data_IF_048656313097
#
_entry.id   IF_048656313097
#
_cell.length_a   1.000
_cell.length_b   1.000
_cell.length_c   1.000
_cell.angle_alpha   90.00
_cell.angle_beta   90.00
_cell.angle_gamma   90.00
#
_symmetry.space_group_name_H-M   'P 1'
#
loop_
_entity.id
_entity.type
_entity.pdbx_description
1 polymer ?
#
# COMPACT_ATOMS: atom_id res chain seq x y z
N UNK A 1 -3.88 -31.60 2.16
CA UNK A 1 -2.42 -30.65 2.60
C UNK A 1 -3.55 -29.47 2.81
N UNK A 2 -3.21 -29.13 4.27
CA UNK A 2 -3.81 -27.58 4.53
C UNK A 2 -3.14 -26.44 4.02
N UNK A 3 -3.80 -25.76 3.27
CA UNK A 3 -3.17 -24.20 2.46
C UNK A 3 -3.66 -23.31 3.72
N UNK A 4 -3.14 -22.77 3.97
CA UNK A 4 -3.28 -21.30 4.49
C UNK A 4 -2.63 -19.86 3.61
N UNK A 5 -3.79 -19.04 3.32
CA UNK A 5 -2.85 -18.07 2.82
C UNK A 5 -3.47 -16.71 3.73
N UNK A 6 -2.21 -15.72 3.76
CA UNK A 6 -2.38 -14.48 4.40
C UNK A 6 -2.29 -13.56 3.61
N UNK A 7 -3.31 -12.79 3.84
CA UNK A 7 -2.97 -11.38 2.45
C UNK A 7 -3.01 -10.16 3.59
N UNK A 8 -1.48 -9.32 3.28
CA UNK A 8 -1.48 -8.33 4.32
C UNK A 8 -1.56 -7.04 3.26
N UNK A 9 -1.36 -5.43 3.61
CA UNK A 9 -1.33 -4.51 2.78
C UNK A 9 -1.40 -3.24 3.55
N UNK A 10 -0.80 -2.62 3.02
CA UNK A 10 -0.60 -1.38 3.62
C UNK A 10 0.10 -1.14 4.64
N UNK A 11 1.11 -1.78 4.60
CA UNK A 11 2.03 -1.82 5.90
C UNK A 11 2.82 -0.64 6.24
N UNK A 12 3.11 0.01 5.01
CA UNK A 12 4.10 1.51 4.99
C UNK A 12 5.50 1.75 5.41
N UNK A 13 6.39 0.16 5.37
CA UNK A 13 7.66 0.54 6.10
C UNK A 13 8.54 2.00 5.09
N UNK A 14 8.56 2.48 6.16
CA UNK A 14 9.56 3.47 5.63
C UNK A 14 11.06 3.12 6.40
N UNK A 15 11.99 4.59 6.53
CA UNK A 15 13.45 3.53 6.47
C UNK A 15 14.10 3.19 7.91
N UNK A 16 12.95 2.83 8.77
CA UNK A 16 13.00 3.01 9.98
C UNK A 16 13.05 3.91 11.09
N UNK A 17 13.14 3.78 12.12
CA UNK A 17 13.51 4.84 13.41
C UNK A 17 14.93 4.01 14.21
N UNK A 18 15.74 4.61 14.67
CA UNK A 18 16.79 4.43 15.31
C UNK A 18 16.12 5.00 16.86
N UNK A 19 16.50 4.09 18.16
CA UNK A 19 16.15 4.19 19.26
C UNK A 19 16.69 5.62 19.24
N UNK A 20 15.62 6.26 20.12
CA UNK A 20 15.43 7.67 20.63
C UNK A 20 15.22 8.83 19.67
N UNK A 21 15.55 8.37 18.29
CA UNK A 21 15.25 9.29 17.52
C UNK A 21 13.94 9.19 16.67
N UNK A 22 13.23 10.29 16.42
CA UNK A 22 11.92 10.46 16.20
C UNK A 22 11.79 10.40 14.27
N UNK A 23 12.31 9.64 13.54
CA UNK A 23 11.60 9.52 12.28
C UNK A 23 10.21 9.86 12.02
N UNK A 24 9.68 11.26 11.76
CA UNK A 24 8.32 11.65 11.14
C UNK A 24 7.96 10.78 9.83
N UNK A 25 8.60 10.79 9.37
CA UNK A 25 8.52 9.70 7.71
C UNK A 25 8.33 8.04 8.26
N UNK A 26 8.44 7.82 9.43
CA UNK A 26 8.43 6.19 9.90
C UNK A 26 6.74 6.04 10.47
N UNK A 27 6.42 5.52 9.54
CA UNK A 27 4.87 4.98 10.19
C UNK A 27 4.61 3.36 10.17
N UNK A 28 5.37 2.72 9.95
CA UNK A 28 5.83 1.49 10.82
C UNK A 28 6.24 1.03 11.68
N UNK A 29 5.81 0.32 12.71
CA UNK A 29 6.14 0.40 13.89
C UNK A 29 5.86 -1.30 14.69
N UNK A 30 5.52 -2.01 13.76
CA UNK A 30 5.09 -3.04 14.27
C UNK A 30 5.96 -4.51 13.82
N UNK A 31 6.91 -4.49 13.23
CA UNK A 31 8.21 -5.17 13.21
C UNK A 31 7.63 -6.76 14.10
N UNK A 32 7.84 -6.37 15.42
CA UNK A 32 8.00 -7.77 16.07
C UNK A 32 6.34 -8.38 16.02
N UNK A 33 5.31 -7.18 15.67
CA UNK A 33 4.21 -8.42 15.85
C UNK A 33 3.52 -8.79 14.30
N UNK A 34 4.37 -8.17 13.35
CA UNK A 34 4.53 -8.90 11.79
C UNK A 34 5.53 -10.23 11.87
N UNK A 35 6.55 -10.44 12.89
CA UNK A 35 7.56 -11.88 12.78
C UNK A 35 6.87 -12.33 13.74
N UNK A 36 5.70 -12.00 14.86
CA UNK A 36 5.73 -13.05 15.50
C UNK A 36 3.88 -13.37 14.74
N UNK A 37 3.33 -12.76 14.27
CA UNK A 37 2.26 -13.46 13.48
C UNK A 37 2.52 -14.34 11.94
N UNK A 38 4.03 -14.32 11.63
CA UNK A 38 4.18 -15.13 10.73
C UNK A 38 4.47 -16.58 11.34
N UNK A 39 5.43 -16.45 12.70
CA UNK A 39 5.49 -17.89 13.43
C UNK A 39 4.56 -17.99 14.19
N UNK A 40 3.57 -17.48 13.90
CA UNK A 40 2.38 -18.01 14.58
C UNK A 40 1.67 -19.09 13.99
N UNK A 41 1.31 -18.66 12.16
CA UNK A 41 1.21 -19.14 11.27
C UNK A 41 1.78 -20.47 10.63
N UNK A 42 3.20 -20.24 11.10
CA UNK A 42 3.79 -21.19 10.82
C UNK A 42 4.00 -22.06 11.27
N UNK A 43 3.66 -22.21 13.15
CA UNK A 43 4.26 -23.23 13.62
C UNK A 43 2.10 -23.63 13.77
N UNK A 44 1.21 -23.25 13.45
CA UNK A 44 -0.24 -23.95 12.83
C UNK A 44 -0.30 -24.37 11.62
N UNK A 45 0.40 -24.33 10.54
CA UNK A 45 0.78 -24.95 9.80
C UNK A 45 1.61 -26.70 9.75
N UNK A 46 2.23 -25.94 10.75
CA UNK A 46 3.22 -27.45 10.93
C UNK A 46 4.15 -27.87 10.31
N UNK A 47 4.60 -29.18 9.78
CA UNK A 47 5.90 -29.46 8.50
C UNK A 47 5.27 -29.69 6.95
N UNK A 48 4.69 -29.97 7.06
CA UNK A 48 3.66 -30.52 5.80
C UNK A 48 2.14 -29.53 5.55
N UNK A 49 1.88 -28.49 6.43
CA UNK A 49 1.22 -27.34 5.81
C UNK A 49 2.03 -26.48 4.97
N UNK A 50 1.18 -25.73 4.52
CA UNK A 50 1.57 -24.82 3.23
C UNK A 50 1.11 -23.40 3.51
N UNK A 51 1.82 -22.72 3.61
CA UNK A 51 1.23 -20.99 4.21
C UNK A 51 2.44 -20.36 2.86
N UNK A 52 0.95 -19.51 2.15
CA UNK A 52 1.47 -18.68 1.04
C UNK A 52 0.78 -16.74 1.83
N UNK A 53 2.20 -16.42 1.70
CA UNK A 53 1.98 -15.00 2.12
C UNK A 53 1.90 -14.09 1.21
N UNK A 54 0.82 -13.28 1.04
CA UNK A 54 0.73 -12.07 0.45
C UNK A 54 0.69 -10.89 0.52
N UNK A 55 1.25 -9.92 -0.21
CA UNK A 55 1.54 -8.40 0.28
C UNK A 55 1.31 -8.12 -1.02
N UNK A 56 -0.11 -7.41 -0.60
CA UNK A 56 -0.76 -6.51 -1.63
C UNK A 56 -0.45 -5.31 -1.58
N UNK A 57 0.50 -4.83 -1.93
CA UNK A 57 1.15 -3.31 -2.04
C UNK A 57 1.19 -2.78 -0.88
N UNK A 58 1.81 -1.42 -1.26
CA UNK A 58 2.00 -0.41 0.10
C UNK A 58 2.39 -0.78 1.01
N UNK A 59 3.50 -1.90 0.83
CA UNK A 59 4.25 -2.86 1.68
C UNK A 59 5.17 -1.57 2.50
N UNK A 60 5.92 -0.93 1.11
CA UNK A 60 6.64 0.05 1.32
C UNK A 60 6.29 0.92 1.34
N UNK A 61 6.40 2.66 1.81
CA UNK A 61 6.62 4.00 1.49
C UNK A 61 7.57 4.45 0.92
N UNK A 62 8.41 3.84 -0.40
CA UNK A 62 9.56 4.46 -0.97
C UNK A 62 8.85 5.66 -1.67
N UNK A 63 7.57 6.45 -1.55
CA UNK A 63 7.87 7.84 -1.46
C UNK A 63 8.19 9.00 -0.69
N UNK A 64 8.37 8.32 0.41
CA UNK A 64 8.55 9.27 1.58
C UNK A 64 10.46 8.84 1.68
N UNK A 65 11.33 7.88 1.18
CA UNK A 65 12.75 7.36 1.56
C UNK A 65 13.29 8.82 0.52
N UNK A 66 14.36 9.47 0.84
CA UNK A 66 15.31 10.41 0.13
C UNK A 66 16.62 10.00 -0.12
N UNK A 67 16.68 10.42 -1.51
CA UNK A 67 17.89 10.17 -1.83
C UNK A 67 18.83 11.16 -2.30
N UNK A 68 20.36 11.42 -1.40
CA UNK A 68 20.85 12.83 -1.36
C UNK A 68 19.83 13.58 -0.48
N UNK A 69 19.49 13.56 0.11
CA UNK A 69 18.40 14.49 1.19
C UNK A 69 17.36 14.71 0.67
N UNK A 70 16.72 14.80 -0.85
CA UNK A 70 15.67 14.90 -1.66
C UNK A 70 14.96 13.90 -1.97
N UNK A 71 13.04 14.30 -1.94
CA UNK A 71 12.76 13.06 -2.85
C UNK A 71 12.53 12.96 -3.76
N UNK A 72 13.12 12.14 -4.74
CA UNK A 72 13.35 12.04 -6.28
C UNK A 72 12.15 11.88 -7.05
N UNK A 73 11.88 12.57 -7.74
CA UNK A 73 10.38 12.42 -8.64
C UNK A 73 11.06 11.82 -9.72
N UNK A 74 12.07 11.22 -10.09
CA UNK A 74 12.68 10.86 -11.46
C UNK A 74 13.21 9.44 -10.83
N UNK A 75 12.51 8.45 -10.76
CA UNK A 75 13.08 6.99 -10.01
C UNK A 75 13.52 6.09 -11.28
N UNK A 76 14.69 5.71 -11.61
CA UNK A 76 15.90 4.92 -11.90
C UNK A 76 15.21 3.63 -11.26
N UNK A 77 15.97 2.50 -11.69
CA UNK A 77 16.55 0.96 -10.80
C UNK A 77 16.96 0.96 -9.55
N UNK A 78 18.63 2.16 -9.97
CA UNK A 78 19.14 2.47 -8.96
C UNK A 78 18.36 3.04 -8.10
N UNK A 79 17.83 3.76 -7.82
CA UNK A 79 17.07 4.85 -7.44
C UNK A 79 16.04 3.93 -6.62
N UNK A 80 15.35 3.04 -6.76
CA UNK A 80 14.62 1.89 -6.20
C UNK A 80 15.31 1.36 -5.80
N UNK A 81 16.12 0.62 -6.20
CA UNK A 81 17.13 -0.37 -5.21
C UNK A 81 17.91 0.52 -3.77
N UNK A 82 17.76 2.01 -4.06
CA UNK A 82 18.69 2.23 -2.70
C UNK A 82 17.73 2.45 -1.83
N UNK A 83 16.55 2.93 -2.49
CA UNK A 83 14.96 2.77 -1.35
C UNK A 83 15.07 2.10 -0.77
N UNK A 84 14.96 0.80 -1.36
CA UNK A 84 14.28 -0.39 -0.63
C UNK A 84 15.54 -1.06 0.17
N UNK A 85 16.66 -1.02 -0.32
CA UNK A 85 17.73 -1.35 0.74
C UNK A 85 17.44 -0.65 2.19
N UNK A 86 17.56 1.14 1.96
CA UNK A 86 17.22 1.61 3.20
C UNK A 86 16.20 1.38 4.30
N UNK A 87 15.18 0.77 3.73
CA UNK A 87 13.81 0.39 4.17
C UNK A 87 14.09 -1.24 5.00
N UNK A 88 14.79 -2.12 3.75
CA UNK A 88 15.22 -3.31 4.21
C UNK A 88 15.89 -2.59 5.91
N UNK A 89 17.11 -2.11 5.46
CA UNK A 89 18.24 -1.95 7.00
C UNK A 89 17.34 -1.10 8.19
N UNK A 90 16.72 -0.54 7.66
CA UNK A 90 15.62 -0.04 9.11
C UNK A 90 14.99 -1.16 9.83
N UNK A 91 14.43 -1.80 8.72
CA UNK A 91 13.72 -3.09 9.63
C UNK A 91 14.15 -4.23 9.69
N UNK A 92 15.11 -4.39 10.63
CA UNK A 92 15.70 -6.17 10.37
C UNK A 92 15.09 -7.00 11.28
N UNK A 93 14.03 -6.69 11.88
CA UNK A 93 13.29 -7.49 12.51
C UNK A 93 12.16 -7.62 11.27
N UNK A 94 11.64 -7.34 10.51
CA UNK A 94 10.58 -7.74 9.50
C UNK A 94 11.86 -8.62 8.80
N UNK A 95 12.60 -8.08 7.95
CA UNK A 95 13.52 -9.28 7.32
C UNK A 95 13.91 -10.53 8.10
N UNK A 96 14.22 -10.36 9.10
CA UNK A 96 14.30 -11.81 9.74
C UNK A 96 13.22 -12.57 10.14
N UNK A 97 12.20 -11.49 10.44
CA UNK A 97 10.97 -12.77 9.95
C UNK A 97 10.69 -13.80 8.86
N UNK A 98 10.85 -12.50 7.72
CA UNK A 98 10.69 -12.75 6.18
C UNK A 98 11.32 -13.98 6.20
N UNK A 99 13.17 -14.24 6.28
CA UNK A 99 13.85 -15.03 6.31
C UNK A 99 14.21 -16.53 7.24
N UNK A 100 13.20 -16.24 8.05
CA UNK A 100 12.52 -17.62 9.19
C UNK A 100 11.27 -18.13 8.24
N UNK A 101 10.53 -17.40 8.07
CA UNK A 101 9.11 -18.19 7.15
C UNK A 101 9.35 -18.65 5.90
N UNK A 102 10.83 -18.29 5.04
CA UNK A 102 10.95 -18.51 3.55
C UNK A 102 11.85 -19.39 4.35
N UNK A 103 12.49 -19.80 5.05
CA UNK A 103 13.49 -20.90 5.39
C UNK A 103 13.04 -21.96 5.61
N UNK A 104 11.53 -22.52 5.37
CA UNK A 104 10.88 -23.49 5.34
C UNK A 104 10.12 -24.20 3.49
N UNK A 105 10.52 -25.00 2.89
CA UNK A 105 10.39 -25.61 1.74
C UNK A 105 9.27 -25.27 1.55
N UNK A 106 7.57 -25.13 2.53
CA UNK A 106 6.24 -25.06 1.79
C UNK A 106 5.90 -23.87 2.38
N UNK A 107 6.78 -22.93 2.00
CA UNK A 107 6.35 -20.98 2.22
C UNK A 107 6.27 -20.38 1.64
N UNK A 108 5.88 -19.36 0.47
CA UNK A 108 5.63 -18.95 -0.19
C UNK A 108 5.35 -17.65 0.22
N UNK A 109 5.71 -16.54 -0.90
CA UNK A 109 5.47 -15.16 -1.06
C UNK A 109 5.60 -14.90 -2.26
N UNK A 110 4.41 -13.94 -2.02
CA UNK A 110 3.66 -13.03 -3.85
C UNK A 110 3.87 -12.29 -2.81
N UNK A 111 4.23 -10.98 -3.55
CA UNK A 111 4.30 -9.45 -3.85
C UNK A 111 3.60 -8.79 -4.81
N UNK A 112 2.85 -7.94 -4.64
CA UNK A 112 2.40 -7.32 -5.60
C UNK A 112 2.36 -5.09 -4.95
N UNK A 113 3.05 -5.31 -6.31
CA UNK A 113 3.72 -2.94 -6.09
C UNK A 113 2.04 -2.99 -6.14
N UNK A 114 1.71 -1.47 -4.88
CA UNK A 114 0.70 -0.52 -4.48
C UNK A 114 1.17 0.67 -4.99
N UNK A 115 0.78 1.89 -4.83
CA UNK A 115 0.82 3.19 -5.22
C UNK A 115 2.20 3.70 -4.69
N UNK A 116 2.52 3.21 -3.48
CA UNK A 116 3.85 3.76 -2.67
C UNK A 116 4.78 3.27 -3.01
N UNK A 117 4.83 1.76 -3.69
CA UNK A 117 5.81 1.58 -3.68
C UNK A 117 5.98 0.52 -5.42
N UNK A 118 5.29 1.54 -6.41
CA UNK A 118 5.79 0.85 -7.73
C UNK A 118 7.29 0.84 -8.15
N UNK A 119 8.11 1.29 -7.56
CA UNK A 119 9.51 1.16 -7.35
C UNK A 119 9.70 -0.24 -7.77
N UNK A 120 9.23 -1.78 -6.93
CA UNK A 120 9.18 -2.76 -7.01
C UNK A 120 8.81 -3.60 -8.46
N UNK A 121 8.22 -2.35 -9.51
CA UNK A 121 8.33 -3.06 -10.80
C UNK A 121 9.76 -3.05 -11.21
N UNK A 122 10.80 -2.29 -10.97
CA UNK A 122 12.04 -2.96 -11.39
C UNK A 122 12.63 -4.51 -10.80
N UNK A 123 13.43 -4.61 -12.07
CA UNK A 123 14.63 -5.64 -11.30
C UNK A 123 15.41 -5.32 -10.01
N UNK A 124 15.77 -4.32 -10.11
CA UNK A 124 16.96 -4.08 -9.12
C UNK A 124 16.17 -4.54 -7.67
N UNK A 125 15.22 -3.52 -7.37
CA UNK A 125 14.67 -3.69 -6.03
C UNK A 125 13.86 -5.38 -5.93
N UNK A 126 13.42 -6.01 -6.74
CA UNK A 126 13.46 -7.17 -6.24
C UNK A 126 14.10 -8.54 -5.65
N UNK A 127 15.28 -8.30 -6.57
CA UNK A 127 16.41 -8.88 -6.38
C UNK A 127 17.06 -8.85 -5.31
N UNK A 128 17.39 -7.31 -4.88
CA UNK A 128 17.60 -6.93 -3.67
C UNK A 128 16.78 -7.28 -2.66
N UNK A 129 15.58 -7.26 -2.84
CA UNK A 129 14.36 -7.84 -1.69
C UNK A 129 14.53 -9.31 -1.20
N UNK A 130 14.69 -10.01 -2.68
CA UNK A 130 15.20 -11.63 -2.41
C UNK A 130 16.05 -11.83 -1.54
N UNK A 131 17.51 -11.36 -1.99
CA UNK A 131 18.85 -11.51 -1.01
C UNK A 131 18.57 -11.46 0.62
N UNK A 132 17.53 -10.24 0.80
CA UNK A 132 17.76 -10.24 2.04
C UNK A 132 16.58 -11.37 2.47
N UNK A 133 15.51 -11.71 1.95
CA UNK A 133 15.00 -12.57 2.65
C UNK A 133 14.69 -13.87 2.21
N UNK A 134 15.09 -14.25 0.68
CA UNK A 134 15.23 -15.88 0.60
C UNK A 134 16.28 -15.71 -0.12
N UNK A 135 17.63 -15.98 0.13
CA UNK A 135 19.11 -16.16 -0.50
C UNK A 135 18.88 -17.63 -0.65
N UNK A 136 19.77 -17.99 -1.95
CA UNK A 136 20.22 -19.47 -2.57
C UNK A 136 18.83 -19.69 -2.91
N UNK A 137 18.32 -21.37 -2.98
CA UNK A 137 16.98 -21.71 -3.70
C UNK A 137 15.49 -21.33 -2.79
N UNK A 138 15.88 -20.19 -1.78
CA UNK A 138 14.30 -19.73 -1.54
C UNK A 138 13.47 -18.73 -2.10
N UNK A 139 14.85 -18.13 -3.23
CA UNK A 139 14.31 -17.13 -3.67
C UNK A 139 13.38 -17.18 -5.13
N UNK A 140 13.30 -18.55 -5.69
CA UNK A 140 12.64 -19.26 -6.44
C UNK A 140 10.64 -19.67 -6.01
N UNK A 141 11.01 -19.06 -4.30
CA UNK A 141 9.26 -19.25 -3.87
C UNK A 141 8.81 -17.88 -3.46
N UNK A 142 9.91 -16.85 -3.79
CA UNK A 142 8.75 -15.36 -3.74
C UNK A 142 9.32 -14.93 -5.07
N UNK A 143 7.67 -14.70 -5.04
CA UNK A 143 7.02 -14.42 -6.86
C UNK A 143 6.16 -12.58 -6.96
N UNK A 144 6.94 -11.54 -7.82
CA UNK A 144 6.47 -10.51 -7.97
C UNK A 144 5.55 -10.48 -9.05
N UNK A 145 4.37 -9.48 -8.90
CA UNK A 145 2.94 -9.98 -10.15
C UNK A 145 3.25 -8.24 -10.07
N UNK A 146 4.00 -7.98 -11.36
CA UNK A 146 4.20 -6.57 -11.58
C UNK A 146 3.87 -6.32 -13.00
N UNK A 147 3.44 -7.79 -13.93
CA UNK A 147 2.62 -7.70 -15.06
C UNK A 147 1.26 -7.44 -15.29
N UNK A 148 0.65 -7.74 -14.03
CA UNK A 148 -1.45 -7.13 -14.25
C UNK A 148 -1.37 -6.32 -13.02
N UNK A 149 -2.57 -5.41 -12.20
CA UNK A 149 -2.72 -5.07 -10.81
C UNK A 149 -3.33 -5.79 -9.97
N UNK A 150 -3.28 -7.34 -10.79
CA UNK A 150 -4.10 -8.38 -10.05
C UNK A 150 -3.40 -9.58 -9.85
N UNK A 151 -3.28 -10.37 -8.93
CA UNK A 151 -2.89 -11.45 -8.48
C UNK A 151 -4.29 -12.53 -8.65
N UNK A 152 -4.23 -13.73 -9.21
CA UNK A 152 -5.32 -14.55 -9.58
C UNK A 152 -5.19 -15.66 -8.68
N UNK A 153 -6.42 -15.91 -7.86
CA UNK A 153 -6.49 -17.08 -7.34
C UNK A 153 -7.73 -17.82 -8.17
N UNK A 154 -7.51 -19.49 -7.53
CA UNK A 154 -8.45 -20.07 -7.70
C UNK A 154 -9.97 -19.86 -7.26
N UNK A 155 -10.93 -20.66 -7.62
CA UNK A 155 -11.83 -20.69 -6.72
C UNK A 155 -13.02 -19.24 -6.97
N UNK A 156 -12.89 -18.66 -7.95
CA UNK A 156 -13.27 -17.36 -7.89
C UNK A 156 -12.68 -15.42 -7.05
N UNK A 157 -11.46 -15.98 -6.78
CA UNK A 157 -10.49 -15.14 -5.38
C UNK A 157 -9.65 -14.11 -6.72
N UNK A 158 -9.95 -12.96 -6.28
CA UNK A 158 -8.93 -11.95 -6.79
C UNK A 158 -8.09 -10.86 -5.65
N UNK A 159 -6.71 -10.50 -5.83
CA UNK A 159 -6.31 -9.56 -5.10
C UNK A 159 -5.73 -8.72 -5.60
N UNK A 160 -6.07 -7.53 -5.23
CA UNK A 160 -5.50 -6.40 -6.17
C UNK A 160 -4.81 -5.16 -5.05
N UNK A 161 -4.42 -4.52 -5.21
CA UNK A 161 -3.85 -3.36 -4.29
C UNK A 161 -5.08 -2.52 -3.61
N UNK A 162 -5.88 -1.69 -5.11
CA UNK A 162 -6.86 -0.76 -5.00
C UNK A 162 -6.84 0.66 -5.61
N UNK A 163 -5.46 0.68 -5.76
CA UNK A 163 -4.87 2.28 -6.28
C UNK A 163 -5.16 2.24 -7.88
N UNK A 164 -5.74 1.44 -8.38
CA UNK A 164 -6.69 1.23 -9.74
C UNK A 164 -8.09 2.04 -9.95
N UNK A 165 -8.37 1.52 -8.72
CA UNK A 165 -9.54 2.28 -8.32
C UNK A 165 -9.99 3.91 -8.80
N UNK A 166 -8.87 4.41 -8.37
CA UNK A 166 -8.96 6.04 -8.05
C UNK A 166 -7.83 6.27 -9.21
N UNK A 167 -8.39 7.20 -9.85
CA UNK A 167 -8.20 7.26 -11.17
C UNK A 167 -6.63 8.46 -11.29
N UNK A 168 -6.87 8.98 -10.04
CA UNK A 168 -4.89 9.92 -9.58
C UNK A 168 -4.12 8.67 -9.45
N UNK A 169 -4.04 7.86 -8.92
CA UNK A 169 -3.44 6.75 -8.64
C UNK A 169 -2.79 5.67 -9.54
N UNK A 170 -3.93 5.45 -11.05
CA UNK A 170 -3.73 4.57 -11.57
C UNK A 170 -2.52 4.97 -12.79
N UNK A 171 -1.92 3.05 -13.12
CA UNK A 171 -1.18 3.02 -14.07
C UNK A 171 -1.36 2.28 -15.04
N UNK A 172 -0.24 2.31 -15.78
CA UNK A 172 -0.20 1.48 -17.30
C UNK A 172 0.43 -0.03 -17.26
N UNK A 173 -0.14 -0.92 -16.69
CA UNK A 173 1.03 -1.84 -16.13
C UNK A 173 1.83 -2.70 -17.59
N UNK A 174 1.38 -2.13 -18.51
CA UNK A 174 2.07 -2.46 -20.33
C UNK A 174 3.20 -1.25 -20.07
N UNK A 175 3.18 -0.24 -19.39
CA UNK A 175 3.94 1.02 -19.96
C UNK A 175 3.98 2.10 -18.70
N UNK A 176 4.92 1.21 -17.97
CA UNK A 176 5.57 1.63 -16.60
C UNK A 176 6.39 2.37 -16.15
N UNK A 177 7.61 2.60 -17.55
CA UNK A 177 8.15 3.55 -17.15
C UNK A 177 8.05 4.34 -18.87
N UNK A 178 9.03 5.40 -18.60
CA UNK A 178 9.38 6.30 -19.73
C UNK A 178 10.94 7.00 -20.22
N UNK A 179 10.82 6.89 -21.04
CA UNK A 179 12.59 7.06 -21.58
C UNK A 179 12.54 8.88 -21.08
N UNK A 180 13.40 9.08 -20.89
CA UNK A 180 14.41 10.82 -21.10
C UNK A 180 15.36 10.92 -22.39
N UNK A 181 15.54 12.52 -22.55
CA UNK A 181 16.04 12.68 -23.58
C UNK A 181 17.12 12.05 -23.71
N UNK A 182 18.04 12.07 -22.59
CA UNK A 182 19.40 11.46 -22.41
C UNK A 182 19.65 9.65 -22.28
N UNK A 183 18.08 9.21 -23.05
CA UNK A 183 18.14 7.51 -22.95
C UNK A 183 17.82 7.10 -21.49
N UNK A 184 17.49 7.69 -20.32
CA UNK A 184 17.91 6.90 -19.11
C UNK A 184 16.01 6.64 -19.11
N UNK A 185 15.95 5.54 -18.12
CA UNK A 185 14.84 4.40 -18.24
C UNK A 185 13.87 5.34 -16.44
N UNK A 186 12.81 6.02 -17.02
CA UNK A 186 12.33 6.28 -15.18
C UNK A 186 10.87 5.75 -15.26
N UNK A 187 10.84 5.26 -13.94
CA UNK A 187 9.20 5.34 -13.76
C UNK A 187 8.08 6.00 -13.99
N UNK A 188 7.05 5.78 -14.32
CA UNK A 188 6.25 6.98 -14.89
C UNK A 188 4.65 7.08 -13.98
N UNK A 189 5.12 8.12 -12.85
CA UNK A 189 4.72 8.29 -11.43
C UNK A 189 3.43 8.51 -11.88
N UNK A 190 2.44 8.22 -11.15
CA UNK A 190 0.73 8.64 -11.51
C UNK A 190 1.40 9.78 -10.48
N UNK A 191 0.25 10.33 -11.28
CA UNK A 191 0.06 12.47 -10.26
C UNK A 191 -0.27 12.28 -9.22
N UNK A 192 -0.77 11.51 -8.22
CA UNK A 192 -0.85 11.25 -6.97
C UNK A 192 0.41 11.21 -6.35
N UNK A 193 1.43 10.01 -6.57
CA UNK A 193 2.30 9.98 -6.27
C UNK A 193 3.40 10.74 -6.34
N UNK A 194 3.54 11.93 -7.52
CA UNK A 194 4.19 12.89 -7.94
C UNK A 194 3.37 14.40 -6.98
N UNK A 195 2.18 14.03 -6.62
CA UNK A 195 1.57 15.27 -5.55
C UNK A 195 2.20 14.66 -4.15
N UNK A 196 2.33 13.64 -3.93
CA UNK A 196 2.57 13.04 -2.46
C UNK A 196 4.02 13.78 -2.20
N UNK A 197 4.94 13.55 -3.42
CA UNK A 197 6.16 13.54 -3.55
C UNK A 197 6.92 15.22 -3.18
N UNK A 198 6.08 16.08 -4.01
CA UNK A 198 5.65 17.17 -4.22
C UNK A 198 5.14 18.30 -2.92
N UNK A 199 4.35 17.94 -2.62
CA UNK A 199 3.33 18.39 -1.28
C UNK A 199 3.08 17.72 -0.40
N UNK A 200 2.44 16.42 -0.09
CA UNK A 200 2.19 16.10 0.85
C UNK A 200 3.69 15.77 1.72
N UNK A 201 4.38 15.46 1.55
CA UNK A 201 5.69 14.96 2.18
C UNK A 201 6.04 16.43 3.02
N UNK A 202 6.30 17.28 2.01
CA UNK A 202 6.72 19.37 2.87
C UNK A 202 5.46 19.12 3.90
N UNK A 203 4.68 18.98 3.76
CA UNK A 203 3.32 19.04 4.32
C UNK A 203 3.44 18.13 6.02
N UNK A 204 4.14 17.31 5.70
CA UNK A 204 3.96 15.58 6.91
C UNK A 204 5.21 16.23 7.67
N UNK A 205 6.24 17.33 6.92
CA UNK A 205 7.45 17.53 7.78
C UNK A 205 7.09 18.53 8.44
N UNK A 206 6.18 19.21 8.32
CA UNK A 206 5.66 20.35 9.29
C UNK A 206 4.42 20.23 10.41
N UNK A 207 3.66 18.65 10.29
CA UNK A 207 2.73 18.25 10.45
C UNK A 207 2.54 16.60 10.20
N UNK A 208 3.49 16.18 11.18
CA UNK A 208 3.72 14.30 11.02
C UNK A 208 2.90 13.50 10.60
N UNK A 209 1.18 14.21 11.06
CA UNK A 209 0.29 13.39 11.25
C UNK A 209 -0.73 13.53 9.79
N UNK A 210 -0.08 14.29 9.00
CA UNK A 210 -1.29 15.19 7.95
C UNK A 210 -1.68 14.28 7.32
N UNK A 211 -1.05 13.54 6.79
CA UNK A 211 -1.01 12.07 5.79
C UNK A 211 -2.02 10.81 6.25
N UNK A 212 -2.13 10.75 8.13
CA UNK A 212 -2.35 9.53 8.29
C UNK A 212 -4.16 10.00 8.71
N UNK A 213 -4.50 11.36 8.22
CA UNK A 213 -5.58 11.75 8.74
C UNK A 213 -6.87 11.79 7.22
N UNK A 214 -7.79 10.78 7.95
CA UNK A 214 -8.98 10.74 7.01
C UNK A 214 -10.03 11.27 7.51
N UNK A 215 -11.59 11.46 6.81
CA UNK A 215 -11.03 12.29 5.35
C UNK A 215 -10.02 13.99 5.58
N UNK A 216 -8.87 13.46 4.38
CA UNK A 216 -8.42 14.73 4.59
C UNK A 216 -8.84 16.29 4.48
N UNK A 217 -10.13 16.39 3.81
CA UNK A 217 -10.84 17.23 4.17
C UNK A 217 -11.37 18.01 5.08
N UNK A 218 -11.97 16.83 5.91
CA UNK A 218 -12.51 17.23 7.34
C UNK A 218 -11.36 17.74 8.31
N UNK A 219 -10.05 17.49 7.90
CA UNK A 219 -8.85 18.20 8.40
C UNK A 219 -8.78 19.44 8.23
N UNK A 220 -9.19 19.90 6.73
CA UNK A 220 -8.34 20.96 6.33
C UNK A 220 -9.39 22.09 6.73
N UNK A 221 -10.92 21.66 7.15
CA UNK A 221 -12.02 22.66 6.89
C UNK A 221 -11.43 22.95 8.64
N UNK A 222 -11.14 22.04 10.01
CA UNK A 222 -11.27 22.25 11.05
C UNK A 222 -9.47 23.65 11.17
N UNK A 223 -8.80 23.30 10.09
CA UNK A 223 -7.25 23.88 10.27
C UNK A 223 -7.34 24.94 9.86
N UNK A 224 -8.46 25.46 8.83
CA UNK A 224 -8.43 26.80 8.43
C UNK A 224 -9.12 27.57 9.91
N UNK A 225 -9.70 27.00 10.70
CA UNK A 225 -9.52 27.57 12.27
C UNK A 225 -8.81 27.44 12.84
N UNK A 226 -7.99 26.19 13.05
CA UNK A 226 -7.58 26.43 13.96
C UNK A 226 -5.66 26.04 13.60
N UNK A 227 -5.76 26.10 12.61
CA UNK A 227 -3.84 26.52 12.15
C UNK A 227 -3.96 26.78 10.40
N UNK A 228 -4.65 28.06 10.62
CA UNK A 228 -5.00 28.46 9.35
C UNK A 228 -3.50 28.52 8.76
N UNK A 229 -2.61 29.34 9.35
CA UNK A 229 -1.47 29.19 8.26
C UNK A 229 -0.92 28.30 7.98
N UNK A 230 -0.95 26.88 8.48
CA UNK A 230 -0.37 25.68 7.87
C UNK A 230 -1.48 25.51 6.60
N UNK A 231 -2.90 25.38 6.51
CA UNK A 231 -3.91 25.73 5.60
C UNK A 231 -3.40 26.45 4.52
N UNK A 232 -2.99 27.47 4.74
CA UNK A 232 -2.41 28.87 3.60
C UNK A 232 -1.33 27.93 2.90
N UNK A 233 -0.60 27.63 3.70
CA UNK A 233 1.00 27.35 2.79
C UNK A 233 0.65 26.15 2.58
N UNK A 234 -0.30 25.07 2.88
CA UNK A 234 -0.56 23.51 1.95
C UNK A 234 -1.66 23.73 0.92
N UNK A 235 -2.16 25.21 0.75
CA UNK A 235 -3.03 24.97 -0.68
C UNK A 235 -2.19 25.87 -1.23
N UNK A 236 -1.26 27.31 -1.39
CA UNK A 236 -0.44 27.50 -2.07
C UNK A 236 0.08 26.16 -2.68
N UNK A 237 1.30 25.47 -2.16
CA UNK A 237 2.10 24.62 -2.51
C UNK A 237 1.06 23.89 -3.48
N UNK A 238 0.04 23.17 -3.03
CA UNK A 238 -0.74 22.23 -4.06
C UNK A 238 -1.32 23.03 -5.46
N UNK A 239 -1.49 24.56 -4.96
CA UNK A 239 -1.68 25.19 -5.95
C UNK A 239 -0.48 25.70 -7.19
N UNK A 240 0.11 25.62 -6.35
CA UNK A 240 1.54 25.89 -7.42
C UNK A 240 2.27 25.02 -8.09
N UNK A 241 2.23 23.32 -7.25
CA UNK A 241 2.07 22.02 -8.10
C UNK A 241 1.16 21.92 -9.08
N UNK A 242 0.03 22.06 -8.74
CA UNK A 242 -1.03 22.31 -10.06
C UNK A 242 -0.97 23.06 -11.37
N UNK A 243 -0.38 24.33 -10.88
CA UNK A 243 -0.42 25.34 -11.83
C UNK A 243 1.20 24.83 -13.07
N UNK A 244 2.08 24.27 -12.04
CA UNK A 244 3.60 24.40 -12.84
C UNK A 244 3.09 22.88 -13.61
N UNK A 245 2.31 21.86 -13.32
CA UNK A 245 1.36 20.70 -14.18
C UNK A 245 0.98 20.98 -14.80
N UNK A 246 -0.14 21.70 -14.91
CA UNK A 246 -1.13 22.71 -16.29
C UNK A 246 -0.49 23.20 -17.17
N UNK A 247 0.51 24.02 -16.76
CA UNK A 247 0.90 25.35 -17.66
C UNK A 247 1.68 24.70 -18.55
N UNK A 248 2.34 23.24 -18.68
CA UNK A 248 3.03 22.17 -19.76
C UNK A 248 2.10 21.42 -20.78
N UNK A 249 1.04 22.09 -20.48
CA UNK A 249 0.03 20.96 -21.43
C UNK A 249 -0.97 21.77 -21.92
N UNK A 250 -1.28 23.07 -22.54
CA UNK A 250 -1.77 23.91 -23.82
C UNK A 250 -2.29 23.16 -24.77
N UNK A 251 -1.66 22.20 -25.48
CA UNK A 251 -2.66 21.44 -26.29
C UNK A 251 -3.37 20.34 -25.70
N UNK A 252 -2.68 19.40 -24.91
CA UNK A 252 -3.90 18.29 -24.42
C UNK A 252 -4.90 19.43 -23.49
N UNK A 253 -5.25 20.32 -23.47
CA UNK A 253 -6.12 21.02 -23.11
C UNK A 253 -7.38 20.85 -23.93
N UNK A 254 -7.16 20.90 -25.24
CA UNK A 254 -7.99 20.32 -26.38
C UNK A 254 -9.12 19.59 -26.28
N UNK A 255 -8.01 18.35 -26.39
CA UNK A 255 -8.27 17.09 -26.47
C UNK A 255 -9.66 16.41 -25.07
N UNK A 256 -8.86 16.99 -23.67
CA UNK A 256 -9.41 17.43 -22.44
C UNK A 256 -11.07 17.88 -22.16
N UNK A 257 -11.22 18.80 -23.39
CA UNK A 257 -13.06 19.47 -23.85
C UNK A 257 -13.91 18.47 -23.97
N UNK A 258 -13.36 17.50 -25.31
CA UNK A 258 -13.84 16.57 -25.68
C UNK A 258 -13.88 15.33 -24.55
N UNK A 259 -13.31 14.74 -23.55
CA UNK A 259 -13.62 14.28 -22.82
C UNK A 259 -14.45 14.73 -21.30
N UNK A 260 -14.92 16.02 -20.88
CA UNK A 260 -15.41 16.79 -19.98
C UNK A 260 -16.75 15.92 -18.91
N UNK A 261 -17.75 15.91 -20.31
CA UNK A 261 -19.21 14.74 -19.94
C UNK A 261 -18.34 13.58 -19.01
N UNK A 262 -17.40 12.91 -19.63
CA UNK A 262 -17.10 10.92 -19.20
C UNK A 262 -16.11 11.43 -18.16
N UNK A 263 -15.58 12.72 -17.86
CA UNK A 263 -14.71 13.19 -16.50
C UNK A 263 -15.21 13.50 -15.76
N UNK A 264 -16.06 14.05 -15.89
CA UNK A 264 -17.23 14.44 -14.96
C UNK A 264 -18.03 13.09 -14.52
N UNK A 265 -18.70 12.54 -14.72
CA UNK A 265 -19.45 11.25 -14.78
C UNK A 265 -18.94 10.47 -13.88
N UNK A 266 -17.29 10.24 -14.44
CA UNK A 266 -16.48 9.52 -13.49
C UNK A 266 -15.99 10.28 -12.09
N UNK A 267 -15.99 11.40 -12.14
CA UNK A 267 -15.60 12.19 -10.80
C UNK A 267 -16.64 12.01 -9.67
N UNK A 268 -18.13 12.12 -10.58
CA UNK A 268 -19.41 11.96 -9.49
C UNK A 268 -19.22 10.52 -9.13
N UNK A 269 -19.09 9.57 -10.12
CA UNK A 269 -18.93 8.02 -9.39
C UNK A 269 -17.72 7.86 -8.56
N UNK A 270 -16.64 8.92 -8.37
CA UNK A 270 -15.62 9.19 -7.23
C UNK A 270 -16.25 9.61 -5.82
N UNK A 271 -17.53 10.34 -6.22
CA UNK A 271 -18.06 11.22 -5.23
C UNK A 271 -18.68 9.76 -3.95
N UNK A 272 -18.65 8.49 -4.58
CA UNK A 272 -19.13 7.20 -4.00
C UNK A 272 -18.56 7.11 -2.87
N UNK A 273 -16.80 7.14 -3.01
CA UNK A 273 -15.58 6.86 -2.33
C UNK A 273 -15.28 5.68 -2.50
N UNK A 274 -14.11 5.15 -1.99
CA UNK A 274 -13.48 3.84 -2.99
C UNK A 274 -14.14 2.42 -2.45
N UNK A 275 -14.93 2.47 -1.27
CA UNK A 275 -15.68 1.15 -0.94
C UNK A 275 -17.06 1.08 -2.10
N UNK A 276 -17.58 2.35 -2.60
CA UNK A 276 -18.65 2.13 -3.81
C UNK A 276 -17.72 1.22 -5.37
N UNK A 277 -17.05 2.08 -5.04
CA UNK A 277 -16.01 1.74 -6.62
C UNK A 277 -15.50 0.48 -6.26
N UNK A 278 -15.16 -0.44 -5.28
CA UNK A 278 -14.84 -1.26 -5.03
C UNK A 278 -15.83 -2.29 -5.27
N UNK A 279 -16.81 -2.03 -4.37
CA UNK A 279 -18.05 -2.90 -5.12
C UNK A 279 -18.76 -3.17 -6.19
N UNK A 280 -18.56 -1.67 -7.01
CA UNK A 280 -19.30 -1.70 -8.40
C UNK A 280 -18.28 -2.31 -9.19
N UNK A 281 -16.38 -2.41 -9.10
CA UNK A 281 -15.81 -3.15 -10.00
C UNK A 281 -16.42 -4.84 -9.32
N UNK A 282 -16.18 -5.07 -8.86
CA UNK A 282 -17.01 -6.73 -8.01
C UNK A 282 -17.92 -6.89 -8.44
N UNK A 283 -18.90 -6.22 -8.60
CA UNK A 283 -20.33 -6.58 -9.47
C UNK A 283 -19.98 -6.85 -11.09
N UNK A 284 -19.01 -6.18 -11.32
CA UNK A 284 -18.70 -6.59 -12.77
C UNK A 284 -18.14 -7.39 -13.62
N UNK A 285 -17.10 -7.98 -12.78
CA UNK A 285 -16.55 -8.97 -12.79
C UNK A 285 -17.18 -10.56 -13.11
N UNK A 286 -16.80 -10.91 -13.88
CA UNK A 286 -17.48 -12.44 -14.17
C UNK A 286 -16.39 -13.66 -13.54
N UNK A 287 -17.12 -14.79 -13.25
CA UNK A 287 -16.68 -15.81 -12.40
C UNK A 287 -15.62 -15.17 -10.99
N UNK A 288 -15.99 -14.17 -10.90
CA UNK A 288 -15.42 -13.60 -8.99
C UNK A 288 -16.43 -13.69 -8.27
N UNK A 289 -15.68 -14.51 -6.95
CA UNK A 289 -16.37 -14.46 -5.70
C UNK A 289 -16.37 -13.78 -5.07
N UNK A 290 -14.61 -13.28 -4.93
CA UNK A 290 -13.91 -12.75 -3.86
C UNK A 290 -13.37 -11.83 -3.97
N UNK A 291 -13.18 -10.43 -3.73
CA UNK A 291 -12.20 -9.63 -4.49
C UNK A 291 -12.05 -8.95 -2.93
N UNK A 292 -10.31 -8.96 -2.65
CA UNK A 292 -9.61 -8.48 -1.89
C UNK A 292 -8.48 -7.72 -2.02
N UNK A 293 -8.98 -6.72 -1.61
CA UNK A 293 -7.83 -5.21 -1.46
C UNK A 293 -7.44 -4.86 -0.34
N UNK A 294 -6.05 -3.23 -0.49
CA UNK A 294 -6.53 -2.53 0.41
C UNK A 294 -6.50 -0.74 -0.20
N UNK A 295 -5.42 -0.26 -0.22
CA UNK A 295 -5.34 1.54 -0.93
C UNK A 295 -6.23 2.53 0.52
N UNK A 296 -7.58 1.82 0.95
CA UNK A 296 -7.91 2.59 1.62
C UNK A 296 -7.82 3.10 2.97
N UNK A 297 -7.03 2.29 3.76
CA UNK A 297 -6.36 1.83 5.29
C UNK A 297 -7.45 1.50 5.98
N UNK A 298 -8.77 1.14 5.66
CA UNK A 298 -9.54 0.93 6.23
C UNK A 298 -10.72 -0.17 6.32
N UNK A 299 -10.34 -1.13 6.93
CA UNK A 299 -10.75 -2.22 7.45
C UNK A 299 -12.33 -2.93 6.62
N UNK A 300 -12.45 -3.47 5.72
CA UNK A 300 -13.96 -4.12 5.54
C UNK A 300 -14.34 -5.50 5.30
N UNK A 301 -15.15 -5.91 5.77
CA UNK A 301 -15.84 -6.72 5.00
C UNK A 301 -17.22 -7.01 4.82
N UNK A 302 -17.59 -7.19 3.65
CA UNK A 302 -18.82 -6.81 2.78
C UNK A 302 -19.36 -7.92 2.05
N UNK A 303 -20.50 -8.78 2.75
CA UNK A 303 -21.04 -9.29 1.61
C UNK A 303 -22.27 -8.86 0.72
N UNK A 304 -21.98 -8.91 -0.19
CA UNK A 304 -23.11 -8.45 -1.40
C UNK A 304 -24.58 -9.46 -1.71
N UNK A 305 -25.70 -8.76 -1.78
CA UNK A 305 -27.04 -9.60 -1.62
C UNK A 305 -26.51 -10.85 -3.14
N UNK A 306 -25.76 -10.68 -3.94
CA UNK A 306 -25.60 -11.90 -5.15
C UNK A 306 -23.99 -12.73 -4.48
N UNK A 307 -23.83 -12.94 -3.15
CA UNK A 307 -23.02 -13.99 -2.74
C UNK A 307 -21.63 -13.10 -2.66
N UNK A 308 -21.28 -12.42 -3.73
CA UNK A 308 -19.60 -12.09 -3.66
C UNK A 308 -19.65 -11.19 -2.25
N UNK A 309 -17.97 -11.85 -2.10
CA UNK A 309 -17.54 -10.74 -1.10
C UNK A 309 -16.42 -10.24 -1.25
N UNK A 310 -16.59 -8.66 -0.50
CA UNK A 310 -15.48 -7.48 -0.80
C UNK A 310 -14.83 -7.73 0.68
N UNK A 311 -13.42 -7.94 0.57
CA UNK A 311 -12.33 -7.38 1.77
C UNK A 311 -11.79 -6.64 1.88
N UNK A 312 -11.69 -5.10 2.70
CA UNK A 312 -10.27 -4.44 2.34
C UNK A 312 -9.67 -5.09 3.34
N UNK A 313 -8.50 -5.24 3.62
CA UNK A 313 -7.44 -5.61 4.48
C UNK A 313 -6.98 -4.73 5.59
N UNK A 314 -7.11 -3.35 5.34
CA UNK A 314 -6.96 -2.40 6.07
C UNK A 314 -5.41 -1.73 5.89
N UNK A 315 -4.83 -1.51 7.41
CA UNK A 315 -3.63 -0.73 7.22
C UNK A 315 -2.85 -1.27 8.52
N UNK A 316 -1.63 -1.37 8.63
CA UNK A 316 -1.30 -1.47 9.94
C UNK A 316 -0.52 0.25 10.27
N UNK A 317 -0.91 0.76 9.45
CA UNK A 317 -0.39 2.52 10.12
C UNK A 317 -1.40 2.68 11.12
N UNK A 318 -0.89 3.78 12.05
CA UNK A 318 -2.32 4.61 13.03
C UNK A 318 -2.76 5.45 12.58
N UNK A 319 -3.84 5.07 11.44
CA UNK A 319 -4.79 6.11 11.06
C UNK A 319 -5.81 7.31 11.92
N UNK A 320 -5.79 7.94 11.91
CA UNK A 320 -6.80 9.29 12.48
C UNK A 320 -8.05 9.79 11.38
N UNK A 321 -8.99 9.07 12.25
CA UNK A 321 -10.46 8.75 11.34
C UNK A 321 -11.37 10.08 11.91
N UNK A 322 -11.50 10.97 11.27
CA UNK A 322 -12.55 12.43 11.24
C UNK A 322 -13.83 12.03 10.89
N UNK A 323 -14.03 10.73 9.86
CA UNK A 323 -15.61 10.69 10.23
C UNK A 323 -16.37 10.02 11.23
N UNK A 324 -17.43 10.77 11.52
CA UNK A 324 -18.60 10.45 12.77
C UNK A 324 -18.60 9.11 13.29
N UNK A 325 -18.75 7.96 11.57
CA UNK A 325 -19.05 6.48 11.95
C UNK A 325 -17.59 5.90 12.16
N UNK A 326 -16.87 6.57 12.33
CA UNK A 326 -15.39 5.70 12.94
C UNK A 326 -14.20 6.35 13.69
N UNK A 327 -15.10 7.46 14.50
CA UNK A 327 -14.15 8.35 15.40
C UNK A 327 -14.16 7.55 16.48
N UNK A 328 -12.93 7.39 17.06
CA UNK A 328 -12.38 6.60 18.36
C UNK A 328 -12.06 5.17 17.86
N UNK A 329 -12.30 4.89 16.58
CA UNK A 329 -12.31 3.49 16.38
C UNK A 329 -10.39 2.99 15.73
N UNK A 330 -9.85 2.25 16.63
CA UNK A 330 -8.32 1.36 16.38
C UNK A 330 -8.82 0.31 15.60
N UNK A 331 -8.43 0.28 13.89
CA UNK A 331 -8.70 -1.08 13.55
C UNK A 331 -7.58 -2.16 13.74
N UNK A 332 -6.45 -1.31 14.63
CA UNK A 332 -5.47 -2.84 14.78
C UNK A 332 -5.04 -3.32 13.91
N UNK A 333 -4.23 -4.39 14.01
CA UNK A 333 -3.32 -4.95 13.33
C UNK A 333 -4.12 -6.04 12.22
N UNK A 334 -4.90 -5.77 10.84
CA UNK A 334 -5.78 -6.44 10.38
C UNK A 334 -5.16 -7.07 9.07
N UNK A 335 -5.51 -7.78 8.77
CA UNK A 335 -4.93 -9.52 7.83
C UNK A 335 -6.18 -10.04 7.26
N UNK A 336 -6.22 -10.54 5.47
CA UNK A 336 -7.29 -11.07 5.03
C UNK A 336 -6.31 -13.10 5.33
N UNK A 337 -7.28 -13.98 5.88
CA UNK A 337 -6.46 -15.09 5.82
C UNK A 337 -8.04 -15.95 4.96
N UNK A 338 -7.17 -16.78 3.61
CA UNK A 338 -8.32 -17.73 3.36
C UNK A 338 -7.49 -19.13 3.73
N UNK A 339 -8.23 -19.65 3.65
CA UNK A 339 -8.79 -21.49 4.58
C UNK A 339 -9.45 -21.95 2.99
N UNK A 340 -8.90 -23.64 2.83
CA UNK A 340 -9.39 -24.38 2.45
C UNK A 340 -10.16 -25.37 3.00
N UNK A 341 -11.26 -25.77 2.58
CA UNK A 341 -12.15 -26.84 3.49
C UNK A 341 -11.16 -28.21 2.75
N UNK A 342 -11.94 -29.44 2.79
CA UNK A 342 -11.49 -30.95 2.48
C UNK A 342 -12.19 -30.89 0.95
N UNK A 343 -13.37 -30.18 1.03
CA UNK A 343 -14.08 -29.97 -0.59
C UNK A 343 -13.50 -29.08 -1.32
N UNK A 344 -12.19 -28.23 -1.10
CA UNK A 344 -12.22 -27.44 -1.64
C UNK A 344 -12.39 -25.68 -2.05
N UNK A 345 -13.20 -25.67 -1.15
CA UNK A 345 -13.98 -24.07 -0.41
C UNK A 345 -13.40 -23.39 -0.09
N UNK A 346 -12.87 -21.87 -0.59
CA UNK A 346 -12.05 -21.08 0.44
C UNK A 346 -13.15 -20.77 0.83
N UNK A 347 -12.69 -20.45 2.30
CA UNK A 347 -13.40 -19.48 3.60
C UNK A 347 -12.48 -18.26 3.59
N UNK A 348 -13.04 -17.07 3.07
CA UNK A 348 -12.17 -15.76 3.53
C UNK A 348 -12.49 -14.98 4.92
N UNK A 349 -11.64 -14.66 5.67
CA UNK A 349 -12.20 -13.85 7.22
C UNK A 349 -11.25 -12.82 7.01
N UNK A 350 -11.71 -11.67 7.33
CA UNK A 350 -11.00 -10.46 7.79
C UNK A 350 -10.31 -10.77 8.88
N UNK A 351 -9.61 -10.71 9.39
CA UNK A 351 -9.06 -11.07 10.86
C UNK A 351 -8.14 -9.76 11.62
N UNK A 352 -7.96 -9.58 12.95
CA UNK A 352 -7.12 -8.49 13.58
C UNK A 352 -6.01 -9.72 14.28
N UNK A 353 -4.43 -9.42 14.22
CA UNK A 353 -3.82 -9.73 14.82
C UNK A 353 -3.86 -9.00 16.25
N UNK A 354 -3.86 -9.92 17.40
CA UNK A 354 -3.75 -9.60 18.83
C UNK A 354 -2.26 -9.29 19.67
N UNK A 355 -1.86 -10.33 18.85
CA UNK A 355 -0.23 -10.42 19.62
C UNK A 355 -0.06 -11.23 20.67
N UNK A 356 1.08 -11.09 21.22
CA UNK A 356 1.75 -11.36 22.59
C UNK A 356 0.91 -10.07 23.46
N UNK A 357 0.80 -10.51 24.69
CA UNK A 357 0.98 -9.32 25.66
C UNK A 357 1.91 -9.05 26.09
N UNK A 358 2.56 -7.61 25.68
CA UNK A 358 3.68 -7.05 26.08
C UNK A 358 3.22 -6.11 27.37
N UNK A 359 4.48 -6.25 28.38
CA UNK A 359 4.42 -5.31 29.80
C UNK A 359 4.45 -4.19 29.18
N UNK A 360 5.28 -3.62 28.01
CA UNK A 360 5.85 -2.17 27.75
C UNK A 360 5.85 -1.75 26.28
N UNK A 361 5.53 -1.17 25.56
CA UNK A 361 6.01 -0.63 24.29
C UNK A 361 6.57 0.69 24.13
N UNK A 362 7.38 0.94 23.04
CA UNK A 362 7.88 2.04 22.97
C UNK A 362 6.49 2.92 21.90
N UNK A 363 6.49 4.54 22.40
CA UNK A 363 5.56 5.37 21.81
C UNK A 363 6.09 6.27 21.07
N UNK A 364 5.72 6.01 19.43
CA UNK A 364 6.64 6.51 18.88
C UNK A 364 6.25 8.06 18.39
N UNK A 365 5.08 8.86 18.82
CA UNK A 365 4.39 9.97 18.80
C UNK A 365 5.50 10.87 18.32
N UNK A 366 5.62 11.70 17.68
CA UNK A 366 5.65 13.44 17.35
C UNK A 366 4.58 13.90 17.92
N UNK A 367 4.53 14.71 18.62
CA UNK A 367 3.61 16.15 19.06
C UNK A 367 2.54 16.49 18.11
#
# INVERSE_FOLDING_TARGET
MKLTRLVLSDLHLGVGSRPGELNVFEDFHFDDDFAELLAHYDREAGEDGEVELILNGDVFDLLKVKIGGIWPTEITDDIATEKVRQCMDGHPKFVIGLKRFLAKERRRLVFLPGNHDLDMWFPGPQELFKRYVAPGAAADRVHFVTSSDTYYLPEGIQIRHGHQLERIHRVDYANMTKKRRDGTEILDLPWGSLWILEVMNPAKALRSYVDRIQPLGRFLLAALLFDTRFVARFMYHTSAYWLRRRVFNLEAWRERLRWLPKALREEIIALGGFDEAAVRALKKMRGVQYLIVGHSHGPRFRQLPDGKILVNTGTWMRMINLDIRHLGQDSGLTYCRIEYSEDGRPTVNLMRWLGSRRPYQIVPYAD
#
